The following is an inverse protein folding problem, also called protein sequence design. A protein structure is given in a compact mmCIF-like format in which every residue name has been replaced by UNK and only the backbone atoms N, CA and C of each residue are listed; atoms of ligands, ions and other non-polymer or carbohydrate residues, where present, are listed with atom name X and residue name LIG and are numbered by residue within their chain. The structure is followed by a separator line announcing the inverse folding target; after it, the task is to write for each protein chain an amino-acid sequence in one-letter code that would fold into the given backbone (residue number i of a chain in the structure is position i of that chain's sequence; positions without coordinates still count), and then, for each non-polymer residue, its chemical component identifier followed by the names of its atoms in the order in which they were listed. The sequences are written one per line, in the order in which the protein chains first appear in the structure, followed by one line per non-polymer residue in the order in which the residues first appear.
data_IF_418531579461
#
_entry.id   IF_418531579461
#
_cell.length_a   1.000
_cell.length_b   1.000
_cell.length_c   1.000
_cell.angle_alpha   90.00
_cell.angle_beta   90.00
_cell.angle_gamma   90.00
#
_symmetry.space_group_name_H-M   'P 1'
#
loop_
_entity.id
_entity.type
_entity.pdbx_description
1 polymer ?
#
# COMPACT_ATOMS: atom_id res chain seq x y z
N UNK A 1 -37.69 -42.62 -6.88
CA UNK A 1 -37.43 -41.23 -6.85
C UNK A 1 -35.93 -41.59 -6.02
N UNK A 2 -35.07 -40.79 -6.30
CA UNK A 2 -33.95 -41.59 -5.42
C UNK A 2 -33.16 -40.54 -4.51
N UNK A 3 -32.83 -41.31 -3.69
CA UNK A 3 -31.81 -40.84 -2.44
C UNK A 3 -30.95 -39.84 -3.23
N UNK A 4 -30.34 -39.82 -3.80
CA UNK A 4 -29.39 -38.56 -4.29
C UNK A 4 -29.73 -37.13 -4.15
N UNK A 5 -30.84 -36.94 -4.40
CA UNK A 5 -31.17 -35.39 -3.94
C UNK A 5 -31.36 -34.71 -2.79
N UNK A 6 -31.47 -35.77 -1.85
CA UNK A 6 -31.27 -35.85 -0.33
C UNK A 6 -29.98 -35.26 0.25
N UNK A 7 -29.32 -36.13 -0.06
CA UNK A 7 -27.40 -35.93 -0.06
C UNK A 7 -27.24 -35.00 -0.66
N UNK A 8 -27.93 -34.16 -1.77
CA UNK A 8 -27.04 -32.80 -2.31
C UNK A 8 -27.87 -31.66 -1.50
N UNK A 9 -28.76 -31.60 -1.22
CA UNK A 9 -29.59 -30.31 -0.14
C UNK A 9 -28.72 -30.40 0.87
N UNK A 10 -28.43 -31.54 1.27
CA UNK A 10 -27.98 -31.64 2.89
C UNK A 10 -26.06 -30.76 2.94
N UNK A 11 -25.64 -31.11 2.10
CA UNK A 11 -24.41 -30.93 1.47
C UNK A 11 -24.10 -28.98 1.65
N UNK A 12 -25.25 -28.83 0.88
CA UNK A 12 -25.39 -27.03 0.51
C UNK A 12 -25.44 -26.31 2.08
N UNK A 13 -26.22 -27.43 3.38
CA UNK A 13 -26.32 -26.30 4.36
C UNK A 13 -25.14 -26.39 5.41
N UNK A 14 -24.76 -27.34 5.08
CA UNK A 14 -22.89 -27.38 5.85
C UNK A 14 -21.85 -26.17 5.34
N UNK A 15 -22.06 -26.06 4.38
CA UNK A 15 -21.08 -24.99 4.04
C UNK A 15 -21.47 -23.39 4.57
N UNK A 16 -23.29 -23.45 4.48
CA UNK A 16 -23.55 -22.03 4.87
C UNK A 16 -23.70 -21.61 6.49
N UNK A 17 -23.38 -22.98 7.23
CA UNK A 17 -23.61 -23.13 8.98
C UNK A 17 -22.54 -22.35 9.15
N UNK A 18 -21.08 -22.84 8.50
CA UNK A 18 -19.71 -22.66 8.80
C UNK A 18 -18.93 -20.95 8.26
N UNK A 19 -19.86 -20.50 6.97
CA UNK A 19 -19.33 -19.18 6.79
C UNK A 19 -20.17 -18.01 8.12
N UNK A 20 -21.17 -18.53 8.60
CA UNK A 20 -21.65 -17.36 9.21
C UNK A 20 -21.57 -17.49 11.14
N UNK A 21 -20.45 -18.75 11.56
CA UNK A 21 -19.88 -18.40 12.45
C UNK A 21 -18.57 -17.63 12.58
N UNK A 22 -17.63 -17.67 11.54
CA UNK A 22 -16.91 -16.70 11.06
C UNK A 22 -16.95 -14.85 11.04
N UNK A 23 -18.10 -14.81 10.75
CA UNK A 23 -19.13 -13.36 10.55
C UNK A 23 -19.15 -12.84 12.65
N UNK A 24 -19.50 -13.76 13.36
CA UNK A 24 -19.59 -13.53 14.96
C UNK A 24 -18.22 -12.97 15.28
N UNK A 25 -17.24 -13.08 15.17
CA UNK A 25 -15.99 -13.35 15.61
C UNK A 25 -15.34 -11.68 15.36
N UNK A 26 -15.41 -11.15 14.34
CA UNK A 26 -15.22 -10.24 13.88
C UNK A 26 -15.68 -8.79 14.17
N UNK A 27 -17.23 -8.97 14.86
CA UNK A 27 -17.72 -7.95 15.16
C UNK A 27 -17.78 -7.29 16.78
N UNK A 28 -16.76 -8.19 17.73
CA UNK A 28 -16.78 -7.92 19.00
C UNK A 28 -15.68 -6.31 19.01
N UNK A 29 -16.52 -5.23 19.79
CA UNK A 29 -15.61 -4.15 20.38
C UNK A 29 -15.11 -4.75 21.21
N UNK A 30 -13.44 -4.78 21.33
CA UNK A 30 -12.73 -4.49 22.68
C UNK A 30 -13.13 -3.34 23.89
N UNK A 31 -14.30 -3.68 24.51
CA UNK A 31 -14.17 -2.56 25.63
C UNK A 31 -13.04 -2.50 26.43
N UNK A 32 -12.35 -1.49 25.73
CA UNK A 32 -11.33 -0.79 27.00
C UNK A 32 -11.47 -0.33 28.11
N UNK A 33 -11.07 -1.15 29.45
CA UNK A 33 -11.39 -0.66 31.07
C UNK A 33 -10.59 0.41 30.90
N UNK A 34 -11.08 1.62 31.64
CA UNK A 34 -10.76 2.90 31.76
C UNK A 34 -10.54 2.26 33.08
N UNK A 35 -8.82 2.01 33.48
CA UNK A 35 -8.07 1.97 34.88
C UNK A 35 -8.86 3.58 35.57
N UNK A 36 -9.37 3.53 37.00
CA UNK A 36 -9.88 4.13 38.00
C UNK A 36 -8.67 5.07 38.61
N UNK A 37 -8.24 6.18 38.21
CA UNK A 37 -7.44 7.25 39.13
C UNK A 37 -7.51 7.81 40.43
N UNK A 38 -8.31 6.99 41.12
CA UNK A 38 -8.95 7.88 42.65
C UNK A 38 -7.13 7.71 43.21
N UNK A 39 -6.57 8.75 43.62
CA UNK A 39 -5.97 9.36 44.71
C UNK A 39 -4.69 9.43 44.74
N UNK A 40 -4.42 10.96 44.50
CA UNK A 40 -3.58 11.93 45.72
C UNK A 40 -3.94 12.68 46.64
N UNK A 41 -4.13 12.55 47.73
CA UNK A 41 -4.60 13.14 49.16
C UNK A 41 -3.48 14.51 49.15
N UNK A 42 -4.42 15.55 49.74
CA UNK A 42 -3.78 16.57 50.33
C UNK A 42 -3.02 15.83 51.46
N UNK A 43 -1.77 16.39 51.36
CA UNK A 43 -0.65 16.30 52.37
C UNK A 43 -0.25 17.76 52.10
N UNK A 44 -0.03 18.93 53.02
CA UNK A 44 0.26 19.88 53.65
C UNK A 44 1.36 19.41 54.61
N UNK A 45 2.79 19.85 54.08
CA UNK A 45 4.09 19.20 54.57
C UNK A 45 4.78 20.06 54.69
N UNK A 46 5.14 20.94 55.28
CA UNK A 46 6.33 21.92 55.26
C UNK A 46 7.47 21.24 55.18
N UNK A 47 8.24 22.30 54.07
CA UNK A 47 8.86 22.23 53.00
C UNK A 47 10.06 22.25 53.80
N UNK A 48 11.19 21.01 54.36
CA UNK A 48 12.53 21.04 54.91
C UNK A 48 13.74 22.63 53.92
N UNK A 49 14.07 23.89 54.48
CA UNK A 49 14.17 24.34 53.69
C UNK A 49 16.22 23.73 53.50
N UNK A 50 15.75 23.08 52.53
CA UNK A 50 17.42 22.88 51.59
C UNK A 50 18.11 24.35 51.49
N UNK A 51 19.56 24.15 51.93
CA UNK A 51 20.08 25.31 51.69
C UNK A 51 20.75 24.73 49.84
N UNK A 52 21.40 26.05 49.14
CA UNK A 52 21.46 26.23 47.53
C UNK A 52 22.88 25.10 47.77
N UNK A 53 21.85 24.45 46.63
CA UNK A 53 23.36 23.39 46.40
C UNK A 53 24.10 24.15 45.01
N UNK A 54 25.16 24.62 45.09
CA UNK A 54 25.88 25.14 44.32
C UNK A 54 26.40 24.17 43.02
N UNK A 55 25.44 24.05 42.09
CA UNK A 55 25.73 23.51 41.03
C UNK A 55 26.76 23.98 40.36
N UNK A 56 28.22 23.63 40.12
CA UNK A 56 29.20 24.00 39.10
C UNK A 56 28.49 23.38 37.98
N UNK A 57 27.72 23.42 37.07
CA UNK A 57 27.31 22.58 36.48
C UNK A 57 28.36 22.52 35.24
N UNK A 58 28.87 21.58 35.31
CA UNK A 58 29.91 21.17 33.98
C UNK A 58 29.28 21.13 33.03
N UNK A 59 29.34 22.31 32.27
CA UNK A 59 28.38 21.91 30.95
C UNK A 59 29.12 21.18 29.98
N UNK A 60 28.22 19.72 30.20
CA UNK A 60 28.32 18.72 29.29
C UNK A 60 27.88 19.34 28.35
N UNK A 61 28.62 19.74 26.79
CA UNK A 61 27.97 19.80 25.80
C UNK A 61 28.01 18.26 24.83
N UNK A 62 26.50 18.31 25.09
CA UNK A 62 26.17 17.30 24.53
C UNK A 62 25.80 17.84 23.00
N UNK A 63 26.54 17.37 22.22
CA UNK A 63 26.47 16.89 20.98
C UNK A 63 24.72 16.95 20.32
N UNK A 64 24.46 17.70 20.30
CA UNK A 64 22.77 17.84 20.14
C UNK A 64 22.88 16.61 18.91
N UNK A 65 22.32 15.22 18.77
CA UNK A 65 22.48 14.57 17.36
C UNK A 65 21.72 15.46 16.90
N UNK A 66 21.35 16.35 16.40
CA UNK A 66 20.49 16.87 15.09
C UNK A 66 19.66 15.56 14.54
N UNK A 67 18.50 15.32 15.41
CA UNK A 67 17.72 14.28 14.77
C UNK A 67 17.32 15.04 13.69
N UNK A 68 18.09 14.17 12.55
CA UNK A 68 17.47 14.47 10.91
C UNK A 68 16.04 14.70 10.83
N UNK A 69 15.55 15.91 10.52
CA UNK A 69 14.34 16.12 9.70
C UNK A 69 13.76 14.96 9.09
N UNK A 70 12.98 13.51 9.12
CA UNK A 70 12.66 12.98 8.67
C UNK A 70 11.10 13.17 7.37
N UNK A 71 11.70 13.71 6.28
CA UNK A 71 10.68 13.54 5.41
C UNK A 71 10.42 11.83 5.04
N UNK A 72 9.10 11.67 4.77
CA UNK A 72 8.83 10.67 3.22
C UNK A 72 7.79 10.97 2.68
N UNK A 73 7.75 10.84 1.26
CA UNK A 73 6.86 10.81 0.43
C UNK A 73 5.97 8.95 0.65
N UNK A 74 4.94 9.27 0.38
CA UNK A 74 4.12 7.63 0.93
C UNK A 74 3.50 7.46 -0.48
N UNK A 75 3.06 8.85 -0.77
CA UNK A 75 2.32 8.40 -2.77
C UNK A 75 2.41 9.75 -2.75
N UNK A 76 2.48 9.42 -4.63
CA UNK A 76 2.05 10.28 -5.47
C UNK A 76 1.14 10.11 -6.38
N UNK A 77 0.08 10.65 -6.82
CA UNK A 77 -0.94 10.68 -7.43
C UNK A 77 -1.05 11.94 -8.42
N UNK A 78 -0.92 11.58 -10.01
CA UNK A 78 -1.52 12.42 -11.00
C UNK A 78 -2.75 12.60 -12.00
N UNK A 79 -3.62 13.54 -11.75
CA UNK A 79 -4.83 13.17 -12.11
C UNK A 79 -5.57 12.18 -11.74
N UNK A 80 -5.84 12.21 -9.93
CA UNK A 80 -6.22 10.82 -9.37
C UNK A 80 -5.64 9.29 -9.62
N UNK A 81 -4.62 9.58 -10.37
CA UNK A 81 -4.09 7.91 -10.57
C UNK A 81 -2.68 7.85 -10.09
N UNK A 82 -2.42 6.96 -9.26
CA UNK A 82 -1.41 6.84 -8.52
C UNK A 82 0.22 6.41 -9.80
N UNK A 83 0.68 7.54 -9.63
CA UNK A 83 2.55 6.93 -10.13
C UNK A 83 3.51 6.21 -9.30
N UNK A 84 3.45 5.30 -9.86
CA UNK A 84 4.68 4.85 -8.93
C UNK A 84 6.54 5.34 -8.91
N UNK A 85 6.84 5.52 -7.51
CA UNK A 85 8.08 6.57 -7.78
C UNK A 85 9.56 5.57 -8.11
N UNK A 86 9.92 5.90 -9.22
CA UNK A 86 10.97 5.49 -9.67
C UNK A 86 12.33 5.86 -8.98
N UNK A 87 13.21 4.82 -8.89
CA UNK A 87 14.70 5.01 -8.13
C UNK A 87 15.18 6.10 -8.25
N UNK A 88 14.93 6.97 -9.24
CA UNK A 88 15.64 8.45 -9.66
C UNK A 88 14.38 9.05 -9.54
N UNK A 89 13.34 8.63 -8.55
CA UNK A 89 12.44 9.86 -8.61
C UNK A 89 11.93 10.54 -9.47
N UNK A 90 11.86 10.58 -10.41
CA UNK A 90 11.22 11.66 -11.50
C UNK A 90 9.57 10.94 -11.64
N UNK A 91 9.11 12.08 -11.51
CA UNK A 91 7.56 12.16 -12.16
C UNK A 91 7.01 12.51 -13.35
N UNK A 92 6.72 11.90 -14.21
CA UNK A 92 6.56 12.66 -15.62
C UNK A 92 5.20 13.48 -15.41
N UNK A 93 4.92 14.59 -15.81
CA UNK A 93 3.75 15.44 -15.89
C UNK A 93 3.45 16.17 -17.11
N UNK A 94 2.19 16.24 -17.36
CA UNK A 94 1.78 17.46 -18.42
C UNK A 94 1.32 18.88 -18.02
N UNK A 95 1.20 19.86 -18.88
CA UNK A 95 0.36 20.74 -18.72
C UNK A 95 -0.98 20.29 -17.90
N UNK A 96 -1.10 21.33 -16.89
CA UNK A 96 -2.86 21.31 -16.30
C UNK A 96 -2.85 19.71 -15.64
N UNK A 97 -2.00 19.27 -15.39
CA UNK A 97 -1.89 17.54 -14.59
C UNK A 97 -2.28 18.10 -13.35
N UNK A 98 -3.03 17.65 -12.33
CA UNK A 98 -3.17 17.71 -10.93
C UNK A 98 -2.33 16.73 -10.31
N UNK A 99 -1.39 17.30 -9.51
CA UNK A 99 -0.42 16.46 -8.78
C UNK A 99 -0.86 16.58 -7.14
N UNK A 100 -0.92 15.36 -6.85
CA UNK A 100 -1.41 15.05 -5.20
C UNK A 100 0.12 14.12 -4.64
N UNK A 101 0.63 14.82 -3.82
CA UNK A 101 2.06 14.05 -3.06
C UNK A 101 1.23 13.88 -1.36
N UNK A 102 1.39 13.09 -1.05
CA UNK A 102 1.59 12.30 0.53
C UNK A 102 2.35 11.86 1.29
N UNK A 103 2.90 12.36 2.48
CA UNK A 103 4.14 12.12 2.93
C UNK A 103 4.07 11.73 4.76
N UNK A 104 5.17 11.72 5.23
CA UNK A 104 5.09 12.13 6.46
C UNK A 104 5.68 12.99 7.27
N UNK A 105 5.62 13.65 8.05
CA UNK A 105 6.97 14.33 8.87
C UNK A 105 6.66 14.87 10.02
N UNK A 106 7.36 15.68 11.17
CA UNK A 106 7.03 15.50 12.42
C UNK A 106 5.71 15.99 12.43
N UNK A 107 4.88 15.25 13.60
CA UNK A 107 3.48 15.72 13.54
C UNK A 107 3.05 17.58 13.78
N UNK A 108 1.81 17.19 14.16
CA UNK A 108 1.28 19.24 14.06
C UNK A 108 2.31 20.53 13.91
N UNK A 109 3.64 19.79 12.73
CA UNK A 109 4.09 20.72 12.46
C UNK A 109 4.06 21.25 10.81
N UNK A 110 4.12 22.65 10.96
CA UNK A 110 4.16 23.09 9.52
C UNK A 110 5.27 22.87 8.64
N UNK A 111 4.48 22.12 7.13
CA UNK A 111 5.31 22.08 6.31
C UNK A 111 5.38 23.04 4.68
N UNK A 112 6.39 23.49 4.72
CA UNK A 112 6.33 24.10 3.29
C UNK A 112 7.03 23.33 2.00
N UNK A 113 6.24 23.27 1.34
CA UNK A 113 6.58 22.15 -0.19
C UNK A 113 6.74 22.96 -0.96
N UNK A 114 8.10 23.23 -1.67
CA UNK A 114 8.60 24.43 -3.23
C UNK A 114 8.92 23.10 -3.95
N UNK A 115 7.73 23.89 -4.95
CA UNK A 115 8.04 23.20 -6.54
C UNK A 115 8.28 24.33 -7.60
N UNK A 116 9.00 24.53 -8.41
CA UNK A 116 9.28 25.60 -9.34
C UNK A 116 9.36 27.07 -8.49
N UNK A 117 8.94 28.47 -8.84
CA UNK A 117 9.06 28.98 -7.91
C UNK A 117 7.85 29.08 -7.13
N UNK A 118 7.10 28.61 -6.65
CA UNK A 118 5.98 28.22 -5.99
C UNK A 118 6.30 27.49 -4.75
N UNK A 119 5.67 28.07 -3.57
CA UNK A 119 5.40 27.40 -2.14
C UNK A 119 3.70 26.63 -1.88
N UNK A 120 3.84 25.86 -0.82
CA UNK A 120 2.63 25.55 -0.52
C UNK A 120 2.61 24.99 1.24
N UNK A 121 2.04 25.77 1.97
CA UNK A 121 1.99 25.32 3.53
C UNK A 121 0.98 24.72 3.87
N UNK A 122 1.31 22.99 4.46
CA UNK A 122 0.43 22.12 4.92
C UNK A 122 1.28 21.86 6.59
N UNK A 123 0.10 21.63 7.20
CA UNK A 123 0.17 21.44 8.59
C UNK A 123 0.12 19.75 8.30
N UNK A 124 0.71 19.20 9.06
CA UNK A 124 1.23 17.80 9.35
C UNK A 124 -0.03 17.24 10.82
N UNK A 125 -0.99 16.07 10.59
CA UNK A 125 -1.73 15.43 11.31
C UNK A 125 -1.07 15.23 12.53
N UNK A 126 -1.82 14.91 13.43
CA UNK A 126 -1.07 14.05 14.74
C UNK A 126 -0.05 13.11 15.03
N UNK A 127 -0.40 12.13 13.45
CA UNK A 127 0.26 10.84 13.24
C UNK A 127 1.14 11.29 11.72
N UNK A 128 1.84 12.50 12.15
CA UNK A 128 2.38 13.25 11.06
C UNK A 128 2.09 12.88 9.49
N UNK A 129 1.21 12.30 9.21
CA UNK A 129 0.63 12.47 7.68
C UNK A 129 0.27 13.86 7.48
N UNK A 130 0.65 14.21 5.89
CA UNK A 130 0.61 15.83 5.00
C UNK A 130 0.34 15.11 3.53
N UNK A 131 -0.56 16.14 2.90
CA UNK A 131 -1.30 16.01 1.67
C UNK A 131 -0.90 17.32 1.16
N UNK A 132 -0.20 17.56 0.12
CA UNK A 132 -0.47 18.53 -0.78
C UNK A 132 -1.36 18.43 -2.36
N UNK A 133 -1.62 19.00 -2.76
CA UNK A 133 -2.29 19.19 -4.72
C UNK A 133 -1.96 20.53 -4.83
N UNK A 134 -1.46 20.19 -6.18
CA UNK A 134 -1.14 21.56 -7.02
C UNK A 134 -1.67 21.07 -8.78
N UNK A 135 -1.17 22.00 -9.63
CA UNK A 135 -1.53 21.71 -10.40
C UNK A 135 -0.63 22.33 -11.53
N UNK A 136 0.17 21.94 -13.12
CA UNK A 136 1.44 22.17 -13.53
C UNK A 136 0.94 23.27 -14.37
N UNK A 137 0.43 24.56 -13.89
CA UNK A 137 0.27 25.71 -14.31
C UNK A 137 1.31 26.30 -14.66
N UNK A 138 1.19 27.35 -15.80
CA UNK A 138 2.80 28.41 -16.17
C UNK A 138 4.31 27.71 -15.76
N UNK A 139 4.19 26.33 -16.16
CA UNK A 139 5.58 25.67 -16.35
C UNK A 139 5.87 25.37 -17.77
N UNK A 140 7.39 25.33 -17.82
CA UNK A 140 7.89 25.34 -19.08
C UNK A 140 7.77 23.70 -19.21
N UNK A 141 8.35 23.03 -20.22
CA UNK A 141 8.92 21.97 -20.36
C UNK A 141 10.07 21.90 -19.62
N UNK A 142 10.68 20.99 -18.70
CA UNK A 142 11.94 21.10 -17.74
C UNK A 142 11.45 20.16 -16.71
N UNK A 143 12.90 19.94 -16.09
CA UNK A 143 12.91 19.35 -14.72
C UNK A 143 12.92 20.21 -13.48
N UNK A 144 11.60 19.99 -12.69
CA UNK A 144 11.28 20.84 -11.52
C UNK A 144 12.22 19.95 -10.18
N UNK A 145 12.80 20.17 -9.28
CA UNK A 145 12.58 19.56 -8.07
C UNK A 145 11.36 20.21 -7.17
N UNK A 146 11.20 19.16 -6.51
CA UNK A 146 9.74 19.29 -5.61
C UNK A 146 11.07 19.06 -4.02
N UNK A 147 10.53 19.86 -3.11
CA UNK A 147 11.26 20.32 -2.24
C UNK A 147 10.50 20.38 -0.77
N UNK A 148 10.59 19.71 0.37
CA UNK A 148 9.85 20.29 1.62
C UNK A 148 11.35 20.71 2.80
N UNK A 149 10.19 21.37 3.55
CA UNK A 149 10.98 22.31 4.51
C UNK A 149 9.94 22.28 5.92
N UNK A 150 10.72 22.52 6.94
CA UNK A 150 9.43 22.56 8.50
C UNK A 150 9.84 24.11 8.11
N UNK A 151 9.04 25.15 8.22
CA UNK A 151 8.68 26.05 8.65
C UNK A 151 9.44 27.26 9.94
N UNK A 152 9.85 26.40 10.44
CA UNK A 152 10.61 26.87 12.04
C UNK A 152 12.05 26.68 11.64
N UNK A 153 12.35 25.70 10.23
CA UNK A 153 13.85 25.00 9.71
C UNK A 153 14.48 26.05 8.70
N UNK A 154 15.54 26.23 8.35
CA UNK A 154 16.25 26.06 6.75
C UNK A 154 16.43 25.08 6.40
N UNK A 155 16.41 23.72 6.42
CA UNK A 155 16.78 22.87 6.01
C UNK A 155 16.06 22.41 4.88
N UNK A 156 16.02 22.59 3.77
CA UNK A 156 15.50 21.79 2.44
C UNK A 156 16.09 19.81 2.28
N UNK A 157 14.62 19.66 2.11
CA UNK A 157 14.47 18.09 2.06
C UNK A 157 14.28 17.75 0.41
N UNK A 158 14.84 17.45 -0.45
CA UNK A 158 14.42 16.50 -1.42
C UNK A 158 13.55 15.43 -1.60
N UNK A 159 11.78 15.73 -2.25
CA UNK A 159 10.86 14.73 -2.34
C UNK A 159 11.10 13.71 -3.72
N UNK A 160 10.63 15.11 -4.72
CA UNK A 160 10.45 13.97 -6.44
C UNK A 160 11.58 14.99 -6.92
N UNK A 161 10.96 14.99 -8.29
CA UNK A 161 11.81 15.66 -9.41
C UNK A 161 10.23 15.53 -10.26
N UNK A 162 9.32 16.60 -10.60
CA UNK A 162 8.54 16.45 -11.86
C UNK A 162 9.68 16.98 -13.11
N UNK A 163 9.10 15.93 -14.06
CA UNK A 163 9.51 16.73 -15.47
C UNK A 163 8.62 16.78 -16.16
N UNK A 164 8.23 17.97 -16.23
CA UNK A 164 7.39 18.20 -16.96
C UNK A 164 7.76 18.71 -18.82
N UNK A 165 6.43 18.18 -19.89
CA UNK A 165 6.86 18.08 -20.87
C UNK A 165 5.55 17.38 -21.99
N UNK A 166 5.84 16.51 -22.84
CA UNK A 166 5.20 15.93 -23.12
C UNK A 166 5.04 13.65 -22.61
N UNK A 167 4.66 14.40 -21.42
CA UNK A 167 4.46 12.79 -20.58
C UNK A 167 3.69 11.91 -21.52
N UNK A 168 4.03 10.71 -21.23
CA UNK A 168 3.52 9.76 -21.75
C UNK A 168 2.42 9.42 -20.81
N UNK A 169 0.87 10.04 -21.85
CA UNK A 169 -0.03 9.50 -21.18
C UNK A 169 -0.13 8.61 -19.69
N UNK A 170 -0.45 8.85 -19.13
CA UNK A 170 -0.41 7.79 -17.65
C UNK A 170 -1.96 7.27 -18.69
N UNK A 171 -2.62 6.45 -18.96
CA UNK A 171 -3.57 5.57 -19.51
C UNK A 171 -4.66 5.75 -18.35
N UNK A 172 -5.43 6.29 -18.26
CA UNK A 172 -6.51 6.79 -17.73
C UNK A 172 -7.04 6.05 -17.01
N UNK A 173 -7.50 5.59 -15.73
CA UNK A 173 -7.87 4.88 -14.72
C UNK A 173 -9.26 3.72 -15.35
N UNK A 174 -9.32 2.10 -15.72
CA UNK A 174 -10.17 1.65 -16.07
C UNK A 174 -11.23 1.49 -15.75
N UNK A 175 -11.98 2.26 -15.86
CA UNK A 175 -13.69 2.88 -15.93
C UNK A 175 -14.12 0.94 -15.93
N UNK A 176 -14.23 0.56 -14.84
CA UNK A 176 -15.08 -0.95 -14.94
C UNK A 176 -16.58 -0.92 -15.50
N UNK A 177 -15.98 -0.94 -16.83
CA UNK A 177 -17.42 -1.76 -17.80
C UNK A 177 -16.69 -2.80 -18.48
N UNK A 178 -16.77 -3.78 -18.07
CA UNK A 178 -15.97 -5.85 -18.16
C UNK A 178 -15.67 -5.39 -19.42
N UNK A 179 -14.57 -6.57 -19.86
CA UNK A 179 -14.01 -7.63 -20.51
C UNK A 179 -12.96 -8.02 -20.43
N UNK A 180 -12.60 -9.28 -20.14
CA UNK A 180 -11.35 -10.04 -20.06
C UNK A 180 -10.09 -9.48 -19.41
N UNK A 181 -10.16 -9.91 -18.04
CA UNK A 181 -8.72 -10.61 -17.87
C UNK A 181 -7.33 -11.26 -18.48
N UNK A 182 -6.97 -10.35 -19.38
CA UNK A 182 -6.18 -11.23 -19.94
C UNK A 182 -4.73 -11.02 -19.18
N UNK A 183 -4.57 -12.36 -18.51
CA UNK A 183 -3.21 -12.51 -17.90
C UNK A 183 -1.80 -12.53 -18.69
N UNK A 184 -1.49 -11.33 -18.96
CA UNK A 184 -0.11 -11.49 -19.26
C UNK A 184 0.90 -12.56 -18.93
N UNK A 185 0.79 -13.91 -18.66
CA UNK A 185 1.85 -14.96 -18.42
C UNK A 185 2.81 -14.59 -18.83
N UNK A 186 3.06 -14.34 -20.28
CA UNK A 186 4.25 -14.72 -21.16
C UNK A 186 4.45 -13.35 -22.11
N UNK A 187 5.52 -12.84 -21.02
CA UNK A 187 6.28 -11.39 -21.56
C UNK A 187 7.58 -11.74 -22.78
N UNK A 188 7.78 -13.11 -22.83
CA UNK A 188 8.79 -13.11 -24.25
C UNK A 188 7.77 -15.13 -24.76
N UNK A 189 7.64 -14.79 -26.74
CA UNK A 189 6.98 -15.32 -27.63
C UNK A 189 7.52 -16.69 -27.75
N UNK A 190 8.65 -16.86 -26.96
CA UNK A 190 9.18 -18.10 -26.93
C UNK A 190 8.47 -19.14 -25.80
N UNK A 191 7.83 -18.71 -24.79
CA UNK A 191 7.68 -19.24 -23.56
C UNK A 191 6.09 -20.02 -24.00
N UNK A 192 5.17 -19.11 -25.09
CA UNK A 192 4.28 -19.12 -25.20
C UNK A 192 4.28 -20.37 -25.88
N UNK A 193 4.99 -20.50 -27.06
CA UNK A 193 4.99 -21.62 -27.45
C UNK A 193 5.41 -22.84 -27.14
N UNK A 194 6.16 -22.87 -26.06
CA UNK A 194 5.83 -24.19 -25.28
C UNK A 194 4.84 -24.89 -24.70
N UNK A 195 4.51 -23.67 -23.79
CA UNK A 195 2.94 -24.11 -23.09
C UNK A 195 1.84 -24.66 -24.17
N UNK A 196 1.83 -24.05 -25.30
CA UNK A 196 0.78 -25.03 -26.57
C UNK A 196 1.50 -26.70 -26.69
N UNK A 197 2.90 -27.10 -26.21
CA UNK A 197 3.40 -27.74 -26.70
C UNK A 197 2.84 -28.88 -25.39
N UNK A 198 2.99 -28.28 -24.75
CA UNK A 198 2.62 -29.40 -23.09
C UNK A 198 1.19 -29.00 -23.29
N UNK A 199 0.66 -28.46 -23.40
CA UNK A 199 -1.12 -29.39 -23.71
C UNK A 199 -1.19 -29.90 -24.62
N UNK A 200 -0.65 -29.58 -25.84
CA UNK A 200 -0.69 -30.90 -27.45
C UNK A 200 -0.05 -32.14 -26.88
N UNK A 201 0.76 -32.27 -25.84
CA UNK A 201 1.22 -33.69 -25.16
C UNK A 201 0.27 -34.21 -24.21
N UNK A 202 -0.37 -33.37 -23.69
CA UNK A 202 -0.85 -34.07 -22.40
C UNK A 202 -2.39 -34.57 -22.81
N UNK A 203 -2.64 -33.93 -23.89
CA UNK A 203 -4.12 -34.71 -24.57
C UNK A 203 -4.06 -35.83 -25.06
N UNK A 204 -2.38 -36.09 -26.27
CA UNK A 204 -2.10 -37.13 -26.71
C UNK A 204 -1.86 -38.09 -25.96
N UNK A 205 -1.55 -37.86 -24.85
CA UNK A 205 -1.33 -38.36 -23.75
C UNK A 205 -2.48 -39.36 -23.23
N UNK A 206 -3.20 -38.31 -22.86
CA UNK A 206 -4.36 -38.84 -22.24
C UNK A 206 -5.18 -39.73 -23.52
N UNK A 207 -5.46 -39.24 -24.64
CA UNK A 207 -5.78 -40.41 -24.81
C UNK A 207 -5.40 -41.57 -25.50
N UNK A 208 -4.43 -41.41 -25.94
CA UNK A 208 -3.63 -42.89 -25.52
C UNK A 208 -3.28 -43.61 -24.65
N UNK A 209 -3.25 -43.59 -23.44
CA UNK A 209 -3.90 -43.81 -22.37
C UNK A 209 -4.90 -44.21 -22.20
N UNK A 210 -6.29 -43.63 -22.70
CA UNK A 210 -7.44 -44.04 -22.59
C UNK A 210 -8.00 -45.26 -23.14
N UNK A 211 -7.04 -45.16 -24.51
CA UNK A 211 -7.67 -46.45 -25.19
C UNK A 211 -6.41 -47.35 -25.26
N UNK A 212 -5.39 -47.67 -24.70
CA UNK A 212 -4.84 -48.29 -23.94
C UNK A 212 -5.51 -49.02 -22.82
N UNK A 213 -6.76 -48.64 -22.17
CA UNK A 213 -7.01 -49.18 -20.96
C UNK A 213 -8.10 -49.75 -21.61
N UNK A 214 -9.14 -49.25 -22.80
CA UNK A 214 -10.12 -49.95 -23.01
C UNK A 214 -9.86 -51.58 -23.57
N UNK A 215 -8.65 -51.67 -24.19
CA UNK A 215 -8.17 -52.99 -24.85
C UNK A 215 -7.80 -53.81 -23.70
N UNK A 216 -7.76 -53.57 -22.85
CA UNK A 216 -7.39 -54.32 -21.42
C UNK A 216 -8.40 -54.62 -20.89
N UNK A 217 -9.68 -54.21 -20.95
CA UNK A 217 -11.09 -54.41 -20.21
C UNK A 217 -11.49 -55.99 -21.08
N UNK A 218 -11.23 -55.52 -22.51
CA UNK A 218 -12.17 -56.20 -23.57
C UNK A 218 -11.29 -57.77 -23.21
N UNK A 219 -10.07 -57.55 -23.09
CA UNK A 219 -9.07 -58.93 -22.79
C UNK A 219 -9.70 -59.45 -21.83
N UNK A 220 -9.74 -58.76 -20.72
CA UNK A 220 -10.61 -59.34 -19.88
C UNK A 220 -11.46 -60.00 -19.64
N UNK A 221 -12.64 -59.53 -20.10
CA UNK A 221 -13.81 -59.98 -20.26
C UNK A 221 -13.91 -61.65 -21.50
N UNK A 222 -13.20 -61.49 -22.03
CA UNK A 222 -13.09 -62.77 -23.39
C UNK A 222 -12.26 -63.82 -22.43
N UNK A 223 -11.52 -64.25 -21.28
CA UNK A 223 -11.37 -64.86 -20.44
C UNK A 223 -12.10 -65.37 -19.65
N UNK A 224 -13.08 -64.77 -19.41
CA UNK A 224 -14.90 -65.01 -18.47
C UNK A 224 -15.73 -65.90 -19.20
N UNK A 225 -15.83 -66.09 -20.33
CA UNK A 225 -16.45 -66.95 -21.33
C UNK A 225 -15.56 -68.13 -21.89
#
# INVERSE_FOLDING_TARGET
MSNISKLIQAMKKIHLFQLLIFLVIFLSPSAIQSADFDRYKDSETESPYYAPILFQAYGQKINGATEEIQFTVTSVSVNNEIVEITENKDIYVAKDDAVRIAGKAEPKSNVIVYYSDKKIIVTTRENGDWIVLFSITNMNESKYPVTAQLENTKKTTPLITLVVGTGKKVIQPILDTGVSQESSFFENKGEYIAFIFVILFATALGWFLGSYSEKKKLNKNKRIK
#
